data_IF_001412102231
#
_entry.id   IF_001412102231
#
_cell.length_a   1.000
_cell.length_b   1.000
_cell.length_c   1.000
_cell.angle_alpha   90.00
_cell.angle_beta   90.00
_cell.angle_gamma   90.00
#
_symmetry.space_group_name_H-M   'P 1'
#
loop_
_entity.id
_entity.type
_entity.pdbx_description
1 polymer ?
#
# COMPACT_ATOMS: atom_id res chain seq x y z
N UNK A 1 -22.23 -6.01 -15.34
CA UNK A 1 -21.87 -4.80 -14.99
C UNK A 1 -20.69 -4.19 -15.37
N UNK A 2 -20.64 -2.99 -16.15
CA UNK A 2 -19.72 -2.23 -16.88
C UNK A 2 -18.49 -1.59 -15.58
N UNK A 3 -17.50 -2.34 -15.32
CA UNK A 3 -16.34 -1.42 -14.51
C UNK A 3 -16.29 -0.11 -14.96
N UNK A 4 -16.32 0.52 -14.55
CA UNK A 4 -15.67 2.10 -15.10
C UNK A 4 -14.07 2.13 -14.08
N UNK A 5 -13.09 2.24 -14.82
CA UNK A 5 -11.56 1.90 -14.25
C UNK A 5 -11.35 2.93 -13.13
N UNK A 6 -11.43 3.48 -11.80
CA UNK A 6 -11.20 4.89 -11.02
C UNK A 6 -9.64 4.59 -10.51
N UNK A 7 -9.03 5.22 -11.02
CA UNK A 7 -7.17 5.31 -10.57
C UNK A 7 -7.71 6.76 -10.01
N UNK A 8 -7.67 6.73 -8.75
CA UNK A 8 -7.41 7.64 -7.70
C UNK A 8 -6.04 7.75 -7.07
N UNK A 9 -5.47 9.38 -7.15
CA UNK A 9 -4.06 9.22 -6.76
C UNK A 9 -4.29 10.45 -5.73
N UNK A 10 -3.62 10.05 -4.63
CA UNK A 10 -3.57 10.83 -3.20
C UNK A 10 -4.23 11.44 -2.41
N UNK A 11 -4.41 11.37 -1.06
CA UNK A 11 -5.25 11.50 0.24
C UNK A 11 -6.13 11.08 0.23
N UNK A 12 -6.54 11.44 1.74
CA UNK A 12 -7.67 10.02 2.05
C UNK A 12 -8.85 10.08 1.33
N UNK A 13 -8.82 8.54 0.39
CA UNK A 13 -9.85 8.33 -0.52
C UNK A 13 -10.56 6.73 0.30
N UNK A 14 -11.91 7.19 -0.19
CA UNK A 14 -12.95 6.37 0.74
C UNK A 14 -13.43 5.52 -0.83
N UNK A 15 -13.21 4.13 -1.14
CA UNK A 15 -13.74 3.26 -2.11
C UNK A 15 -14.63 2.22 -1.38
N UNK A 16 -15.75 2.84 -2.38
CA UNK A 16 -17.03 1.96 -2.14
C UNK A 16 -17.11 0.53 -3.25
N UNK A 17 -16.65 -0.23 -2.95
CA UNK A 17 -16.95 -1.53 -4.08
C UNK A 17 -18.14 -2.13 -3.74
N UNK A 18 -19.05 -2.35 -5.17
CA UNK A 18 -20.52 -2.56 -5.03
C UNK A 18 -20.14 -3.82 -5.99
N UNK A 19 -20.76 -4.89 -5.08
CA UNK A 19 -20.34 -6.53 -5.10
C UNK A 19 -22.42 -6.37 -5.84
N UNK A 20 -21.78 -7.55 -6.60
CA UNK A 20 -23.06 -8.16 -7.36
C UNK A 20 -24.21 -8.09 -6.56
N UNK A 21 -25.02 -7.76 -7.92
CA UNK A 21 -26.79 -7.09 -7.99
C UNK A 21 -27.72 -8.50 -7.95
N UNK A 22 -28.74 -8.59 -6.61
CA UNK A 22 -29.82 -9.13 -6.43
C UNK A 22 -30.93 -8.39 -6.37
N UNK A 23 -31.69 -8.66 -6.75
CA UNK A 23 -33.18 -7.55 -7.06
C UNK A 23 -33.57 -7.09 -5.90
N UNK A 24 -33.05 -7.11 -4.25
CA UNK A 24 -33.48 -6.49 -3.35
C UNK A 24 -32.40 -5.80 -2.25
N UNK A 25 -31.22 -6.32 -2.75
CA UNK A 25 -30.37 -5.74 -2.00
C UNK A 25 -28.61 -5.90 -2.51
N UNK A 26 -27.74 -4.34 -2.80
CA UNK A 26 -26.48 -4.74 -3.35
C UNK A 26 -25.70 -5.13 -1.83
N UNK A 27 -25.28 -6.14 -1.93
CA UNK A 27 -24.20 -6.45 -1.05
C UNK A 27 -22.48 -5.27 -0.90
N UNK A 28 -22.56 -4.35 -0.36
CA UNK A 28 -21.23 -3.79 -0.28
C UNK A 28 -19.81 -4.13 0.72
N UNK A 29 -19.43 -3.90 -0.09
CA UNK A 29 -17.74 -3.62 0.65
C UNK A 29 -17.01 -2.70 0.70
N UNK A 30 -16.74 -1.96 1.86
CA UNK A 30 -16.50 -0.67 1.89
C UNK A 30 -14.57 -0.74 2.45
N UNK A 31 -13.65 -0.19 1.96
CA UNK A 31 -12.50 0.04 1.82
C UNK A 31 -11.79 1.63 2.27
N UNK A 32 -11.19 1.94 2.88
CA UNK A 32 -10.55 2.56 3.18
C UNK A 32 -9.18 2.94 3.00
N UNK A 33 -8.58 3.41 1.87
CA UNK A 33 -6.79 3.49 1.65
C UNK A 33 -6.10 4.90 2.45
N UNK A 34 -5.22 4.67 3.46
CA UNK A 34 -4.71 5.50 3.77
C UNK A 34 -3.10 5.46 3.15
N UNK A 35 -2.19 6.22 2.83
CA UNK A 35 -1.21 6.26 2.14
C UNK A 35 -0.06 7.57 2.72
N UNK A 36 1.00 7.59 2.86
CA UNK A 36 2.05 8.68 2.87
C UNK A 36 2.09 9.45 4.19
N UNK A 37 1.08 8.33 5.38
CA UNK A 37 1.18 9.24 6.55
C UNK A 37 2.29 10.31 7.06
N UNK A 38 3.65 9.11 6.58
CA UNK A 38 4.90 9.58 7.19
C UNK A 38 4.81 10.07 8.66
N UNK A 39 4.45 8.81 9.31
CA UNK A 39 4.52 9.01 10.76
C UNK A 39 6.16 9.13 11.27
N UNK A 40 5.89 10.34 11.90
CA UNK A 40 7.33 10.81 13.04
C UNK A 40 8.60 11.61 12.39
N UNK A 41 7.46 11.98 11.61
CA UNK A 41 8.12 13.86 11.35
C UNK A 41 7.88 14.86 12.24
N UNK A 42 6.67 14.97 13.05
CA UNK A 42 6.32 15.69 14.17
C UNK A 42 5.05 15.08 14.92
N UNK A 43 5.38 14.94 16.12
CA UNK A 43 4.29 14.28 16.60
C UNK A 43 2.97 15.59 16.97
N UNK A 44 3.14 16.48 16.41
CA UNK A 44 1.74 17.20 16.36
C UNK A 44 0.97 17.08 14.98
N UNK A 45 1.47 16.70 14.33
CA UNK A 45 1.03 16.19 12.88
C UNK A 45 0.37 14.63 12.99
N UNK A 46 1.79 13.54 13.32
CA UNK A 46 1.35 12.76 13.88
C UNK A 46 -0.04 12.48 14.79
N UNK A 47 -0.18 13.03 15.93
CA UNK A 47 -1.33 12.86 16.64
C UNK A 47 -2.64 13.41 15.48
N UNK A 48 -2.88 14.18 15.38
CA UNK A 48 -3.32 14.80 13.81
C UNK A 48 -4.35 14.09 12.95
N UNK A 49 -2.98 13.31 12.02
CA UNK A 49 -3.77 12.00 11.21
C UNK A 49 -4.07 10.91 11.82
N UNK A 50 -3.25 10.60 12.90
CA UNK A 50 -3.93 9.16 13.95
C UNK A 50 -5.70 9.39 14.05
N UNK A 51 -5.71 10.79 14.84
CA UNK A 51 -6.57 11.45 15.03
C UNK A 51 -8.29 10.86 13.70
N UNK A 52 -7.45 11.79 12.35
CA UNK A 52 -8.57 11.65 11.36
C UNK A 52 -8.56 10.61 11.00
N UNK A 53 -7.57 9.91 10.80
CA UNK A 53 -7.55 8.35 10.79
C UNK A 53 -8.72 7.48 11.44
N UNK A 54 -8.50 7.83 12.74
CA UNK A 54 -9.53 7.09 13.95
C UNK A 54 -10.93 7.51 13.60
N UNK A 55 -11.34 8.94 13.49
CA UNK A 55 -12.57 9.75 12.96
C UNK A 55 -13.13 8.82 11.85
N UNK A 56 -12.12 8.69 10.49
CA UNK A 56 -12.44 8.08 9.32
C UNK A 56 -13.09 6.49 9.87
N UNK A 57 -12.36 6.19 10.23
CA UNK A 57 -12.31 4.56 10.30
C UNK A 57 -13.95 4.33 11.22
N UNK A 58 -14.20 5.24 12.21
CA UNK A 58 -15.02 4.91 13.31
C UNK A 58 -16.33 5.89 12.62
N UNK A 59 -16.09 6.66 11.49
CA UNK A 59 -17.51 7.28 10.95
C UNK A 59 -18.02 5.97 9.83
N UNK A 60 -16.84 5.75 8.81
CA UNK A 60 -17.19 4.75 7.73
C UNK A 60 -17.44 3.97 8.20
N UNK A 61 -16.79 3.04 9.03
CA UNK A 61 -17.00 1.60 9.21
C UNK A 61 -16.64 0.58 8.25
N UNK A 62 -15.46 0.96 7.87
CA UNK A 62 -14.99 -0.52 6.56
C UNK A 62 -14.40 -1.50 7.19
N UNK A 63 -14.95 -2.40 6.06
CA UNK A 63 -14.52 -3.97 6.11
C UNK A 63 -13.28 -4.27 6.24
N UNK A 64 -12.39 -3.52 5.44
CA UNK A 64 -10.78 -3.36 5.37
C UNK A 64 -9.94 -1.71 5.39
N UNK A 65 -8.88 -1.87 6.26
CA UNK A 65 -7.99 -0.71 5.60
C UNK A 65 -7.16 -1.15 5.13
N UNK A 66 -7.01 -0.79 4.37
CA UNK A 66 -5.52 -0.49 3.30
C UNK A 66 -4.53 0.66 3.52
N UNK A 67 -3.32 0.45 3.89
CA UNK A 67 -2.41 1.13 4.11
C UNK A 67 -1.19 1.05 2.93
N UNK A 68 -1.41 1.81 1.98
CA UNK A 68 -0.63 1.85 0.22
C UNK A 68 1.06 2.06 0.19
N UNK A 69 1.91 2.23 1.75
CA UNK A 69 3.17 2.58 1.89
C UNK A 69 3.02 4.44 2.44
N UNK A 70 4.59 4.44 2.44
CA UNK A 70 5.08 5.15 3.26
C UNK A 70 4.59 5.55 4.80
N UNK A 71 3.83 4.96 4.82
CA UNK A 71 3.46 4.64 6.85
C UNK A 71 4.00 5.66 7.61
N UNK A 72 5.15 5.04 7.44
CA UNK A 72 6.73 6.05 8.72
C UNK A 72 7.18 6.71 7.91
N UNK A 73 7.67 7.99 8.74
CA UNK A 73 9.23 8.67 7.60
C UNK A 73 10.46 8.21 8.41
N UNK A 74 11.39 8.24 7.34
CA UNK A 74 12.86 7.59 7.31
C UNK A 74 13.46 9.28 7.76
N UNK A 75 12.67 10.25 7.65
CA UNK A 75 13.42 11.45 7.57
C UNK A 75 13.59 12.06 9.31
N UNK A 76 13.26 11.18 9.94
CA UNK A 76 14.14 11.41 11.17
C UNK A 76 15.17 10.71 11.70
N UNK A 77 16.10 9.85 10.55
CA UNK A 77 16.83 9.27 10.62
C UNK A 77 18.06 9.64 10.12
N UNK A 78 18.06 10.89 9.23
CA UNK A 78 18.83 11.43 8.78
C UNK A 78 19.92 12.36 10.00
N UNK A 79 21.26 12.19 10.40
CA UNK A 79 21.88 12.64 11.24
C UNK A 79 22.32 14.10 10.15
N UNK A 80 21.20 15.40 10.61
CA UNK A 80 21.50 16.67 9.93
C UNK A 80 23.58 16.67 10.38
N UNK A 81 23.69 16.85 9.00
CA UNK A 81 25.45 17.24 9.32
C UNK A 81 25.54 17.89 9.91
N UNK A 82 25.95 17.96 11.22
CA UNK A 82 25.97 18.79 12.42
C UNK A 82 27.33 18.22 12.92
N UNK A 83 28.09 19.34 13.25
CA UNK A 83 29.54 18.80 13.92
C UNK A 83 29.64 17.85 15.06
N UNK A 84 30.45 16.92 14.85
CA UNK A 84 30.75 15.77 16.12
C UNK A 84 30.82 16.98 17.19
N UNK A 85 30.43 16.60 18.23
CA UNK A 85 30.75 17.32 19.69
C UNK A 85 30.53 15.54 20.49
N UNK A 86 32.12 15.80 21.34
CA UNK A 86 31.81 14.78 21.64
C UNK A 86 31.28 14.45 23.30
N UNK A 87 29.90 14.16 23.73
CA UNK A 87 29.37 14.30 24.26
C UNK A 87 28.13 13.13 24.08
N UNK A 88 27.03 12.90 22.75
CA UNK A 88 26.11 13.19 22.30
C UNK A 88 25.51 11.83 22.32
N UNK A 89 26.48 10.62 22.15
CA UNK A 89 26.10 9.33 22.33
C UNK A 89 25.04 8.32 23.47
N UNK A 90 24.92 8.82 24.51
CA UNK A 90 23.65 8.44 25.66
C UNK A 90 22.28 8.68 25.06
N UNK A 91 22.38 10.38 24.42
CA UNK A 91 21.16 10.98 24.36
C UNK A 91 20.54 10.17 23.15
N UNK A 92 21.56 9.99 22.04
CA UNK A 92 20.83 9.25 20.64
C UNK A 92 20.75 8.27 21.45
N UNK A 93 21.23 7.06 21.79
CA UNK A 93 20.80 5.70 22.43
C UNK A 93 19.09 6.03 22.83
N UNK A 94 18.82 6.76 23.53
CA UNK A 94 17.76 6.27 24.28
C UNK A 94 16.30 7.26 23.73
N UNK A 95 16.87 8.45 22.24
CA UNK A 95 15.76 8.57 21.55
C UNK A 95 15.99 7.90 20.45
N UNK A 96 16.44 7.42 20.16
CA UNK A 96 16.33 6.46 19.10
C UNK A 96 15.50 4.88 19.51
N UNK A 97 15.60 4.55 21.14
CA UNK A 97 14.83 3.10 21.72
C UNK A 97 13.46 4.57 21.32
N UNK A 98 13.36 5.40 21.74
CA UNK A 98 11.59 6.01 22.03
C UNK A 98 11.02 5.79 20.47
N UNK A 99 12.06 6.34 19.22
CA UNK A 99 11.61 6.15 17.93
C UNK A 99 10.89 4.70 17.33
N UNK A 100 12.60 4.07 17.87
CA UNK A 100 11.98 2.46 17.30
C UNK A 100 10.33 1.95 17.72
N UNK A 101 10.48 2.18 18.82
CA UNK A 101 9.01 2.19 19.48
C UNK A 101 7.60 2.48 18.86
N UNK A 102 7.59 3.59 18.18
CA UNK A 102 6.54 4.74 17.78
C UNK A 102 5.53 3.60 16.24
N UNK A 103 6.55 3.27 15.52
CA UNK A 103 5.94 2.38 14.32
C UNK A 103 4.90 0.97 14.76
N UNK A 104 5.49 0.61 15.81
CA UNK A 104 4.96 -0.39 16.77
C UNK A 104 4.00 -0.29 17.32
N UNK A 105 4.02 1.08 18.36
CA UNK A 105 2.61 1.66 18.77
C UNK A 105 1.89 2.26 17.67
N UNK A 106 2.06 2.99 16.81
CA UNK A 106 1.21 3.01 15.87
C UNK A 106 0.45 1.99 15.17
N UNK A 107 1.09 1.18 14.76
CA UNK A 107 -0.28 0.06 14.52
C UNK A 107 -1.11 -0.63 15.58
N UNK A 108 -0.33 -0.90 16.35
CA UNK A 108 -1.38 -1.42 18.10
C UNK A 108 -2.14 -0.51 18.33
N UNK A 109 -1.91 0.96 18.59
CA UNK A 109 -3.36 1.90 19.00
C UNK A 109 -3.88 1.81 17.94
N UNK A 110 -3.57 2.33 16.55
CA UNK A 110 -4.94 2.60 15.60
C UNK A 110 -5.40 1.39 15.27
N UNK A 111 -4.91 -0.32 15.39
CA UNK A 111 -5.86 -0.82 14.87
C UNK A 111 -6.39 -2.03 15.95
N UNK A 112 -5.33 -1.67 17.39
CA UNK A 112 -6.34 -2.86 18.22
C UNK A 112 -7.22 -2.01 18.82
N UNK A 113 -7.24 -0.48 18.60
CA UNK A 113 -8.66 0.04 19.12
C UNK A 113 -10.24 0.11 17.95
N UNK A 114 -9.30 -0.01 17.07
CA UNK A 114 -10.97 0.03 15.77
C UNK A 114 -11.27 -1.61 15.39
N UNK A 115 -10.57 -2.48 15.69
CA UNK A 115 -11.16 -3.17 15.80
C UNK A 115 -11.58 -4.25 14.43
N UNK A 116 -10.81 -3.06 13.17
CA UNK A 116 -11.05 -3.26 12.08
C UNK A 116 -10.00 -4.16 11.45
N UNK A 117 -10.13 -4.65 10.45
CA UNK A 117 -8.95 -5.60 9.52
C UNK A 117 -8.14 -4.95 8.59
N UNK A 118 -6.84 -4.68 8.65
CA UNK A 118 -6.01 -3.72 7.89
C UNK A 118 -5.46 -4.70 7.18
N UNK A 119 -4.59 -4.35 5.71
CA UNK A 119 -3.53 -4.80 5.22
C UNK A 119 -3.04 -3.54 4.71
N UNK A 120 -1.72 -3.79 4.52
CA UNK A 120 -0.14 -3.20 4.54
C UNK A 120 1.00 -3.45 3.11
N UNK A 121 0.89 -2.68 2.17
CA UNK A 121 2.21 -2.75 1.49
C UNK A 121 3.33 -1.70 1.36
N UNK A 122 4.69 -1.41 1.47
CA UNK A 122 5.83 -0.88 1.95
C UNK A 122 5.76 0.26 0.70
N UNK A 123 6.15 0.96 1.36
CA UNK A 123 6.46 1.94 0.21
C UNK A 123 8.27 2.44 0.30
N UNK A 124 8.21 3.27 -0.20
CA UNK A 124 9.98 4.03 -0.83
C UNK A 124 10.75 4.40 0.77
N UNK A 125 9.92 4.61 1.64
CA UNK A 125 10.57 5.82 2.73
C UNK A 125 10.25 4.85 4.00
N UNK A 126 9.52 3.59 4.05
CA UNK A 126 9.11 2.51 5.14
C UNK A 126 10.78 1.75 5.38
N UNK A 127 11.63 1.42 4.69
CA UNK A 127 12.78 1.05 5.53
C UNK A 127 14.14 1.83 5.33
N UNK A 128 14.05 3.27 5.32
CA UNK A 128 15.27 4.15 5.23
C UNK A 128 16.02 4.37 6.72
N UNK A 129 14.92 3.54 7.73
CA UNK A 129 15.02 3.86 8.92
C UNK A 129 15.58 2.43 9.69
N UNK A 130 15.16 2.54 10.71
CA UNK A 130 16.25 1.75 11.78
C UNK A 130 15.32 -0.11 11.67
N UNK A 131 14.73 -0.12 10.58
CA UNK A 131 14.08 -1.91 10.57
C UNK A 131 14.09 -1.50 8.85
N UNK A 132 14.54 -3.06 8.39
CA UNK A 132 14.45 -3.39 6.89
C UNK A 132 12.97 -3.49 6.54
N UNK A 133 12.68 -3.89 5.36
CA UNK A 133 11.30 -4.09 4.63
C UNK A 133 11.10 -5.64 5.08
N UNK A 134 11.77 -6.88 5.39
CA UNK A 134 11.33 -8.11 5.95
C UNK A 134 11.27 -7.69 7.40
N UNK A 135 11.83 -6.93 8.25
CA UNK A 135 11.73 -6.81 9.73
C UNK A 135 10.27 -5.94 9.93
N UNK A 136 10.08 -5.28 8.99
CA UNK A 136 8.55 -4.16 9.44
C UNK A 136 7.60 -5.24 8.80
N UNK A 137 7.31 -6.27 7.66
CA UNK A 137 6.12 -6.99 7.22
C UNK A 137 6.48 -8.24 8.12
N UNK A 138 7.48 -8.94 8.59
CA UNK A 138 7.38 -9.67 9.56
C UNK A 138 6.69 -9.31 11.11
N UNK A 139 6.74 -7.89 11.56
CA UNK A 139 6.21 -7.64 12.65
C UNK A 139 4.46 -7.13 12.05
N UNK A 140 4.19 -7.08 11.07
CA UNK A 140 3.37 -6.55 10.45
C UNK A 140 1.98 -7.57 10.45
N UNK A 141 2.35 -9.05 10.21
CA UNK A 141 1.87 -10.08 9.93
C UNK A 141 1.34 -10.44 11.61
N UNK A 142 2.01 -9.87 12.38
CA UNK A 142 1.78 -10.64 13.56
C UNK A 142 0.87 -9.63 14.71
N UNK A 143 0.40 -8.57 14.50
CA UNK A 143 -0.34 -7.65 14.65
C UNK A 143 -2.02 -8.68 14.86
N UNK A 144 -3.02 -7.88 15.53
CA UNK A 144 -4.37 -7.71 15.79
C UNK A 144 -4.52 -7.24 14.46
N UNK A 145 -5.94 -8.11 14.08
CA UNK A 145 -6.81 -7.76 12.89
C UNK A 145 -5.63 -7.47 11.57
N UNK A 146 -4.20 -7.44 11.48
CA UNK A 146 -3.52 -7.42 10.12
C UNK A 146 -3.92 -8.87 9.49
N UNK A 147 -4.57 -8.52 7.91
CA UNK A 147 -4.34 -9.44 6.89
C UNK A 147 -3.22 -8.93 5.60
N UNK A 148 -2.08 -8.49 6.09
CA UNK A 148 -0.99 -8.54 5.45
C UNK A 148 -0.33 -9.80 5.79
N UNK A 149 0.16 -10.12 4.43
CA UNK A 149 0.85 -11.57 4.24
C UNK A 149 2.37 -11.36 4.08
N UNK A 150 3.16 -12.15 3.97
CA UNK A 150 4.53 -11.73 3.68
C UNK A 150 4.13 -12.69 2.07
N UNK A 151 5.48 -12.36 1.66
CA UNK A 151 4.95 -12.58 -0.17
C UNK A 151 6.35 -13.75 -0.50
N UNK A 152 5.86 -14.54 -1.28
CA UNK A 152 6.84 -15.69 -2.35
C UNK A 152 8.49 -15.06 -1.60
N UNK A 153 9.15 -15.70 -1.21
CA UNK A 153 10.60 -15.40 -0.92
C UNK A 153 11.41 -15.91 -1.89
N UNK A 154 11.04 -16.13 -2.85
CA UNK A 154 11.73 -16.49 -4.44
C UNK A 154 11.97 -15.50 -5.46
N UNK A 155 10.91 -14.33 -5.31
CA UNK A 155 10.87 -13.02 -6.54
C UNK A 155 11.40 -11.57 -5.48
N UNK A 156 11.16 -10.49 -5.86
CA UNK A 156 11.52 -9.26 -5.42
C UNK A 156 10.67 -8.13 -4.44
N UNK A 157 11.34 -7.76 -3.33
CA UNK A 157 10.21 -7.13 -2.42
C UNK A 157 9.85 -8.37 -1.22
N UNK A 158 8.73 -7.79 -0.43
CA UNK A 158 8.57 -8.64 0.79
C UNK A 158 7.16 -8.58 0.93
N UNK A 159 6.50 -7.49 0.20
CA UNK A 159 4.82 -7.07 0.93
C UNK A 159 4.31 -7.41 -0.23
N UNK A 160 4.54 -8.51 -1.18
CA UNK A 160 3.70 -9.30 -2.38
C UNK A 160 2.78 -10.27 -1.52
N UNK A 161 1.16 -9.75 -1.68
CA UNK A 161 0.35 -10.94 -1.36
C UNK A 161 -1.15 -10.48 -2.23
N UNK A 162 -1.88 -11.05 -2.00
CA UNK A 162 -3.44 -10.65 -2.13
C UNK A 162 -4.34 -11.33 -1.13
N UNK A 163 -5.22 -10.58 -1.37
CA UNK A 163 -6.60 -10.67 -0.19
C UNK A 163 -7.90 -10.94 -1.26
N UNK A 164 -8.74 -12.33 -1.19
CA UNK A 164 -10.00 -12.38 -2.07
C UNK A 164 -10.71 -11.73 -0.98
N UNK A 165 -11.88 -11.28 -1.43
CA UNK A 165 -13.18 -10.86 -0.76
C UNK A 165 -13.90 -11.61 -1.34
N UNK A 166 -14.56 -12.32 -0.65
CA UNK A 166 -16.00 -13.24 -0.76
C UNK A 166 -17.38 -13.10 -0.42
N UNK A 167 -18.62 -12.95 -1.40
CA UNK A 167 -19.82 -12.59 -0.70
C UNK A 167 -20.42 -13.61 0.39
N UNK A 168 -21.27 -13.11 0.63
CA UNK A 168 -22.39 -14.15 1.64
C UNK A 168 -22.31 -15.83 1.16
N UNK A 169 -22.43 -15.66 -0.08
CA UNK A 169 -22.49 -17.16 -0.18
C UNK A 169 -21.56 -17.74 -0.70
N UNK A 170 -20.22 -17.09 0.13
CA UNK A 170 -18.58 -18.03 -0.55
C UNK A 170 -18.45 -17.61 -1.50
N UNK A 171 -18.46 -17.13 -2.39
CA UNK A 171 -18.26 -16.77 -3.64
C UNK A 171 -17.08 -15.53 -3.80
N UNK A 172 -15.90 -15.76 -4.38
CA UNK A 172 -14.99 -14.78 -4.78
C UNK A 172 -15.35 -13.48 -5.70
N UNK A 173 -15.76 -12.44 -5.22
CA UNK A 173 -16.12 -11.01 -6.01
C UNK A 173 -15.04 -10.14 -6.04
N UNK A 174 -13.90 -9.80 -5.29
CA UNK A 174 -12.92 -8.85 -6.23
C UNK A 174 -11.21 -9.56 -5.31
N UNK A 175 -10.27 -9.81 -6.39
CA UNK A 175 -8.72 -9.58 -5.64
C UNK A 175 -8.19 -8.62 -5.25
N UNK A 176 -7.72 -8.49 -4.46
CA UNK A 176 -7.07 -7.33 -3.65
C UNK A 176 -5.64 -7.48 -3.46
N UNK A 177 -5.03 -6.91 -4.41
CA UNK A 177 -3.49 -7.02 -4.77
C UNK A 177 -2.30 -6.30 -4.21
N UNK A 178 -1.30 -6.73 -3.91
CA UNK A 178 -0.56 -6.04 -2.65
C UNK A 178 0.90 -5.73 -3.63
N UNK A 179 1.53 -5.22 -3.97
CA UNK A 179 2.94 -5.52 -5.10
C UNK A 179 4.00 -4.50 -4.18
N UNK A 180 5.17 -4.83 -3.83
CA UNK A 180 6.34 -4.38 -3.03
C UNK A 180 6.85 -3.16 -4.52
N UNK A 181 6.82 -2.17 -4.71
CA UNK A 181 7.50 -1.37 -5.36
C UNK A 181 9.31 -1.11 -5.13
N UNK A 182 9.71 -1.65 -3.97
CA UNK A 182 10.82 -1.09 -3.41
C UNK A 182 10.75 -0.24 -2.97
N UNK A 183 12.35 0.54 -2.86
CA UNK A 183 12.79 1.88 -2.28
C UNK A 183 13.47 3.10 -3.64
N UNK A 184 14.66 2.29 -4.26
CA UNK A 184 14.92 2.86 -5.41
C UNK A 184 16.26 2.17 -6.45
N UNK A 185 16.26 2.61 -7.81
CA UNK A 185 17.10 2.40 -8.79
C UNK A 185 16.92 0.74 -9.23
N UNK A 186 15.39 0.88 -9.52
CA UNK A 186 14.88 -0.39 -9.98
C UNK A 186 16.01 -0.94 -11.28
N UNK A 187 16.33 -2.50 -10.78
CA UNK A 187 17.44 -2.80 -12.08
C UNK A 187 18.78 -2.14 -11.95
N UNK A 188 18.84 -0.97 -10.92
CA UNK A 188 20.49 -0.39 -11.27
C UNK A 188 20.09 0.83 -12.63
N UNK A 189 18.74 1.13 -12.93
CA UNK A 189 18.53 2.35 -13.67
C UNK A 189 18.21 3.91 -12.78
N UNK A 190 18.86 4.67 -12.48
CA UNK A 190 18.64 5.74 -11.75
C UNK A 190 17.26 6.21 -11.66
N UNK A 191 17.09 5.87 -10.16
CA UNK A 191 15.63 6.87 -9.52
C UNK A 191 14.59 6.04 -8.99
N UNK A 192 13.50 6.08 -8.92
CA UNK A 192 12.40 5.25 -8.04
C UNK A 192 12.81 3.95 -8.54
N UNK A 193 11.84 3.27 -6.77
CA UNK A 193 11.54 1.51 -7.31
C UNK A 193 10.78 1.23 -8.42
N UNK A 194 10.63 -0.43 -8.51
CA UNK A 194 9.51 -0.39 -9.13
C UNK A 194 9.19 -1.53 -8.83
N UNK A 195 7.79 -2.48 -9.16
CA UNK A 195 7.80 -3.43 -8.87
C UNK A 195 8.48 -4.55 -10.02
N UNK A 196 9.31 -5.61 -9.56
CA UNK A 196 10.21 -6.22 -10.27
C UNK A 196 9.81 -7.57 -11.18
N UNK A 197 10.36 -7.81 -11.90
CA UNK A 197 9.97 -8.97 -13.54
C UNK A 197 9.39 -9.94 -12.56
N UNK A 198 10.09 -10.72 -11.47
CA UNK A 198 9.08 -11.89 -11.13
C UNK A 198 8.38 -11.42 -9.99
N UNK A 199 8.04 -10.66 -9.86
CA UNK A 199 6.96 -10.10 -9.11
C UNK A 199 5.75 -9.95 -10.41
N UNK A 200 5.98 -9.32 -11.07
CA UNK A 200 5.40 -9.44 -12.57
C UNK A 200 4.05 -10.98 -12.66
N UNK A 201 6.12 -11.79 -12.84
CA UNK A 201 5.53 -12.64 -13.80
C UNK A 201 4.72 -13.77 -12.44
N UNK A 202 4.92 -13.93 -10.93
CA UNK A 202 4.07 -13.98 -10.26
C UNK A 202 2.84 -13.40 -10.25
N UNK A 203 2.57 -12.58 -10.38
CA UNK A 203 1.17 -11.84 -10.49
C UNK A 203 0.50 -12.88 -11.72
N UNK A 204 0.94 -12.44 -12.96
CA UNK A 204 0.47 -13.45 -14.07
C UNK A 204 0.29 -14.84 -13.80
N UNK A 205 1.03 -15.61 -13.17
CA UNK A 205 0.29 -16.87 -13.26
C UNK A 205 -0.01 -17.44 -11.87
N UNK A 206 -0.23 -16.60 -10.95
CA UNK A 206 -1.03 -16.33 -9.78
C UNK A 206 -2.46 -16.58 -10.37
N UNK A 207 -2.70 -14.87 -10.98
CA UNK A 207 -3.64 -14.75 -11.48
C UNK A 207 -4.52 -15.69 -12.26
N UNK A 208 -3.88 -16.44 -13.53
CA UNK A 208 -4.46 -17.79 -13.72
C UNK A 208 -4.32 -19.02 -13.39
N UNK A 209 -4.16 -19.10 -12.52
CA UNK A 209 -3.94 -20.25 -11.31
C UNK A 209 -5.73 -20.04 -10.60
N UNK A 210 -5.53 -18.50 -10.14
CA UNK A 210 -7.15 -18.17 -9.35
C UNK A 210 -8.53 -18.37 -10.83
N UNK A 211 -8.25 -17.94 -11.99
CA UNK A 211 -8.78 -18.10 -12.90
C UNK A 211 -8.99 -19.53 -12.77
N UNK A 212 -8.43 -20.56 -13.36
CA UNK A 212 -8.31 -21.73 -13.02
C UNK A 212 -9.47 -22.68 -12.12
N UNK A 213 -8.63 -22.00 -10.76
CA UNK A 213 -9.24 -22.41 -9.51
C UNK A 213 -10.67 -22.28 -9.47
N UNK A 214 -11.80 -20.94 -9.85
CA UNK A 214 -12.62 -20.34 -9.82
C UNK A 214 -13.48 -20.58 -11.20
N UNK A 215 -13.28 -20.85 -12.33
CA UNK A 215 -13.37 -21.38 -13.75
C UNK A 215 -13.86 -20.11 -14.03
N UNK A 216 -13.56 -18.59 -13.72
CA UNK A 216 -13.27 -17.44 -14.32
C UNK A 216 -12.95 -16.50 -13.79
N UNK A 217 -12.59 -15.15 -14.52
CA UNK A 217 -11.68 -14.07 -13.96
C UNK A 217 -12.32 -13.31 -12.74
N UNK A 218 -11.55 -13.48 -11.88
CA UNK A 218 -12.00 -12.27 -10.62
C UNK A 218 -11.64 -11.23 -10.63
N UNK A 219 -12.30 -9.90 -10.62
CA UNK A 219 -11.76 -8.44 -10.80
C UNK A 219 -11.14 -8.49 -9.79
N UNK A 220 -9.91 -7.81 -10.31
CA UNK A 220 -8.31 -7.22 -9.32
C UNK A 220 -8.17 -5.68 -9.25
N UNK A 221 -8.36 -5.70 -7.65
CA UNK A 221 -7.48 -4.12 -7.65
C UNK A 221 -6.18 -4.19 -6.88
N UNK A 222 -5.49 -3.28 -7.36
CA UNK A 222 -3.56 -3.21 -7.15
C UNK A 222 -3.01 -2.30 -6.45
N UNK A 223 -2.42 -2.41 -5.03
CA UNK A 223 -2.18 -1.43 -4.25
C UNK A 223 -0.68 -1.50 -4.53
N UNK A 224 -0.19 -0.48 -5.43
CA UNK A 224 1.73 -0.21 -5.62
C UNK A 224 1.93 1.09 -4.79
N UNK A 225 2.77 1.41 -3.97
CA UNK A 225 3.10 2.98 -3.39
C UNK A 225 3.96 3.66 -4.67
N UNK A 226 4.96 3.21 -5.34
CA UNK A 226 5.33 4.12 -6.47
C UNK A 226 4.63 3.92 -7.52
N UNK A 227 3.86 5.44 -8.24
CA UNK A 227 2.83 4.87 -8.93
C UNK A 227 3.37 4.31 -10.85
N UNK A 228 2.98 3.80 -11.22
CA UNK A 228 3.55 2.93 -12.53
C UNK A 228 3.20 4.12 -13.72
N UNK A 229 4.60 4.09 -14.63
CA UNK A 229 5.24 5.02 -15.61
C UNK A 229 4.01 5.69 -16.13
N UNK A 230 2.99 4.71 -16.67
CA UNK A 230 1.81 5.38 -16.93
C UNK A 230 0.81 6.42 -16.50
N UNK A 231 0.80 6.54 -15.23
CA UNK A 231 0.11 7.80 -15.13
C UNK A 231 0.27 8.82 -15.53
N UNK A 232 1.71 8.79 -15.78
CA UNK A 232 1.90 10.05 -16.97
C UNK A 232 1.52 10.34 -18.21
N UNK A 233 1.13 8.97 -18.93
CA UNK A 233 0.13 9.05 -20.06
C UNK A 233 -1.04 9.27 -19.86
N UNK A 234 -1.35 9.03 -19.02
CA UNK A 234 -2.68 8.96 -18.55
C UNK A 234 -2.81 10.66 -17.93
N UNK A 235 -2.31 11.32 -17.64
CA UNK A 235 -2.27 12.45 -17.44
C UNK A 235 -2.41 13.75 -18.37
N UNK A 236 -1.45 13.48 -18.97
CA UNK A 236 -0.74 14.30 -20.33
C UNK A 236 -1.48 13.92 -22.01
N UNK A 237 -2.65 12.85 -21.98
CA UNK A 237 -2.97 12.40 -22.88
C UNK A 237 -4.46 12.28 -22.69
N UNK A 238 -5.08 12.13 -21.20
CA UNK A 238 -6.60 11.42 -21.35
C UNK A 238 -7.22 12.66 -20.14
N UNK A 239 -8.67 12.95 -20.12
CA UNK A 239 -9.20 13.88 -19.38
C UNK A 239 -9.12 13.02 -17.96
N UNK A 240 -8.74 13.57 -17.30
CA UNK A 240 -8.37 13.39 -15.99
C UNK A 240 -9.24 14.06 -14.89
N UNK A 241 -9.91 13.71 -13.94
CA UNK A 241 -10.56 14.79 -12.57
C UNK A 241 -9.65 14.65 -11.22
N UNK A 242 -9.37 15.73 -10.69
CA UNK A 242 -7.82 15.99 -9.24
C UNK A 242 -7.43 16.78 -9.49
N UNK A 243 -6.18 17.09 -8.68
CA UNK A 243 -5.38 18.19 -8.72
C UNK A 243 -3.97 17.42 -8.84
N UNK A 244 -3.61 17.68 -9.69
CA UNK A 244 -1.95 17.46 -9.54
C UNK A 244 -0.94 18.62 -8.73
N UNK A 245 -0.78 18.59 -7.63
CA UNK A 245 0.03 19.70 -6.52
C UNK A 245 1.48 19.66 -6.89
N UNK A 246 2.15 18.78 -7.39
CA UNK A 246 3.66 18.50 -6.97
C UNK A 246 3.98 19.05 -8.97
N UNK A 247 5.08 18.91 -8.61
CA UNK A 247 5.89 19.46 -9.83
C UNK A 247 6.40 18.56 -10.73
N UNK A 248 5.99 17.35 -10.53
CA UNK A 248 6.05 15.75 -11.17
C UNK A 248 5.47 15.05 -10.47
N UNK A 249 5.50 13.60 -11.17
CA UNK A 249 5.23 12.15 -10.84
C UNK A 249 6.37 11.31 -10.51
N UNK A 250 6.55 11.00 -9.25
CA UNK A 250 7.96 10.17 -9.42
C UNK A 250 7.51 8.92 -9.30
N UNK A 251 7.61 8.48 -10.34
CA UNK A 251 7.15 7.16 -10.86
C UNK A 251 8.51 6.38 -11.23
N UNK A 252 8.33 4.94 -11.32
CA UNK A 252 9.19 3.94 -11.51
C UNK A 252 10.73 4.38 -12.83
N UNK A 253 11.58 3.89 -12.22
CA UNK A 253 12.58 4.47 -13.27
C UNK A 253 12.88 3.66 -14.28
N UNK A 254 12.36 2.27 -13.89
CA UNK A 254 12.51 1.89 -15.32
C UNK A 254 10.92 0.66 -15.51
N UNK A 255 10.35 0.90 -16.78
CA UNK A 255 9.18 0.20 -16.88
C UNK A 255 9.02 -1.63 -17.27
N UNK A 256 8.46 -2.35 -15.59
CA UNK A 256 8.69 -3.69 -15.89
C UNK A 256 7.76 -4.34 -16.55
N UNK A 257 6.73 -3.60 -17.46
CA UNK A 257 5.60 -4.35 -18.50
C UNK A 257 4.29 -4.45 -17.42
N UNK A 258 4.13 -4.31 -15.94
CA UNK A 258 3.05 -5.12 -15.22
C UNK A 258 2.16 -4.30 -15.56
N UNK A 259 1.64 -2.93 -16.36
CA UNK A 259 0.54 -2.42 -17.07
C UNK A 259 0.16 -3.37 -18.05
N UNK A 260 0.98 -3.63 -18.78
CA UNK A 260 0.67 -4.42 -20.26
C UNK A 260 -0.17 -5.55 -20.12
N UNK A 261 0.82 -6.68 -18.65
CA UNK A 261 0.64 -7.72 -18.22
C UNK A 261 -1.22 -7.63 -17.50
N UNK A 262 -1.44 -6.62 -17.05
CA UNK A 262 -2.29 -6.53 -16.17
C UNK A 262 -3.51 -6.29 -17.24
N UNK A 263 -3.48 -5.24 -18.49
CA UNK A 263 -4.46 -5.21 -19.22
C UNK A 263 -4.31 -6.43 -20.25
N UNK A 264 -3.50 -7.27 -20.49
CA UNK A 264 -3.42 -8.49 -21.60
C UNK A 264 -4.43 -9.48 -20.69
N UNK A 265 -3.97 -10.07 -18.90
CA UNK A 265 -5.10 -10.33 -18.28
C UNK A 265 -6.47 -10.34 -18.22
N UNK A 266 -6.19 -8.88 -18.11
CA UNK A 266 -7.72 -7.95 -18.06
C UNK A 266 -8.94 -8.82 -17.15
N UNK A 267 -8.13 -9.20 -15.85
CA UNK A 267 -8.82 -9.05 -14.35
C UNK A 267 -8.74 -8.26 -13.89
N UNK A 268 -7.92 -7.02 -13.89
CA UNK A 268 -7.63 -5.96 -12.97
C UNK A 268 -7.98 -4.80 -13.09
N UNK A 269 -9.38 -4.18 -12.72
CA UNK A 269 -9.94 -3.03 -13.09
C UNK A 269 -9.51 -1.67 -12.33
N UNK A 270 -8.95 -1.79 -11.47
CA UNK A 270 -8.09 -0.23 -11.05
C UNK A 270 -7.03 -0.63 -10.03
N UNK A 271 -5.92 0.31 -10.16
CA UNK A 271 -4.71 0.51 -10.22
C UNK A 271 -4.46 2.08 -8.84
N UNK A 272 -4.22 1.63 -7.59
CA UNK A 272 -3.34 2.56 -6.52
C UNK A 272 -1.94 2.59 -6.71
#
# INVERSE_FOLDING_TARGET
MKWYPVLFLFGTGLCNLYCQQNEDGVETFKLIQFTDTHFGEAASKDNQSMAEMANLISYEMPQLVVLSGDVVSAVSFEPKKKKKKRGDFFLKKMFNIKKKFFFFFFFKYMFEMSETPWAYTLGNHDDQADYNRTQIINYAVKQSYSLTQAGPTDIGGVSNYYLTVFNSANQPIVNIWFMDSLDTNCYNVEGYGCVEFSTVEWYQQTSEKLEQTYGRKIPGIVYIHIPLPEVLMLWNNFATAGTLQDTGVCCWSLNTGLFSVMQERGDIVSVW
#
